data_IF_770836521876
#
_entry.id   IF_770836521876
#
_cell.length_a   1.000
_cell.length_b   1.000
_cell.length_c   1.000
_cell.angle_alpha   90.00
_cell.angle_beta   90.00
_cell.angle_gamma   90.00
#
_symmetry.space_group_name_H-M   'P 1'
#
loop_
_entity.id
_entity.type
_entity.pdbx_description
1 polymer ?
#
# COMPACT_ATOMS: atom_id res chain seq x y z
N UNK A 1 7.44 -12.54 -2.84
CA UNK A 1 8.53 -12.67 -2.28
C UNK A 1 9.04 -14.50 -2.52
N UNK A 2 10.03 -14.87 -2.14
CA UNK A 2 10.47 -16.30 -2.31
C UNK A 2 9.73 -16.93 -0.75
N UNK A 3 9.94 -18.34 -0.68
CA UNK A 3 9.61 -18.53 0.09
C UNK A 3 11.11 -18.53 1.08
N UNK A 4 11.04 -18.70 2.35
CA UNK A 4 12.50 -18.18 3.47
C UNK A 4 13.37 -19.47 3.30
N UNK A 5 12.80 -20.71 2.82
CA UNK A 5 13.14 -21.74 2.28
C UNK A 5 14.10 -21.72 1.27
N UNK A 6 13.80 -21.66 0.35
CA UNK A 6 14.57 -21.48 -1.11
C UNK A 6 15.51 -20.17 -0.75
N UNK A 7 15.04 -19.36 -0.29
CA UNK A 7 16.25 -17.92 0.40
C UNK A 7 17.19 -18.78 0.89
N UNK A 8 17.35 -19.44 1.43
CA UNK A 8 18.33 -20.03 2.53
C UNK A 8 18.86 -21.48 1.85
N UNK A 9 18.49 -21.79 1.04
CA UNK A 9 19.05 -23.32 0.17
C UNK A 9 19.94 -22.44 -1.10
N UNK A 10 19.36 -21.33 -1.32
CA UNK A 10 20.46 -20.72 -2.19
C UNK A 10 21.54 -19.71 -2.21
N UNK A 11 21.70 -19.21 -0.45
CA UNK A 11 22.79 -19.00 -0.23
C UNK A 11 24.32 -20.00 0.56
N UNK A 12 25.28 -19.63 0.22
CA UNK A 12 26.25 -19.95 0.86
C UNK A 12 26.51 -19.53 2.14
N UNK A 13 26.32 -18.89 2.95
CA UNK A 13 26.17 -18.56 3.99
C UNK A 13 25.53 -17.42 4.66
N UNK A 14 25.30 -18.23 6.08
CA UNK A 14 23.75 -17.32 6.77
C UNK A 14 23.67 -16.21 6.92
N UNK A 15 22.30 -15.46 6.33
CA UNK A 15 22.01 -14.12 6.34
C UNK A 15 22.26 -13.57 8.30
N UNK A 16 23.12 -12.37 8.53
CA UNK A 16 22.64 -11.91 9.68
C UNK A 16 21.74 -11.38 10.07
N UNK A 17 20.77 -11.30 9.19
CA UNK A 17 19.28 -10.93 9.65
C UNK A 17 18.45 -11.09 8.17
N UNK A 18 16.88 -12.01 8.74
CA UNK A 18 15.77 -12.04 8.35
C UNK A 18 15.12 -11.03 8.13
N UNK A 19 14.17 -10.55 6.83
CA UNK A 19 13.66 -9.68 7.13
C UNK A 19 12.31 -10.28 5.72
N UNK A 20 10.97 -10.75 7.29
CA UNK A 20 9.98 -11.39 6.43
C UNK A 20 8.91 -10.06 6.12
N UNK A 21 8.04 -10.60 5.00
CA UNK A 21 6.79 -9.86 4.73
C UNK A 21 5.67 -11.57 5.01
N UNK A 22 5.30 -11.25 5.83
CA UNK A 22 3.82 -12.30 5.89
C UNK A 22 2.74 -12.28 6.32
N UNK A 23 2.09 -12.79 5.57
CA UNK A 23 0.46 -12.25 5.05
C UNK A 23 -0.24 -13.10 6.46
N UNK A 24 -1.48 -12.57 6.81
CA UNK A 24 -2.77 -13.42 7.63
C UNK A 24 -2.78 -14.47 7.42
N UNK A 25 -2.66 -15.39 6.53
CA UNK A 25 -2.55 -16.84 6.23
C UNK A 25 -1.53 -17.33 6.55
N UNK A 26 -0.46 -17.16 6.06
CA UNK A 26 1.12 -17.21 6.77
C UNK A 26 0.86 -17.46 8.31
N UNK A 27 0.96 -16.43 9.07
CA UNK A 27 0.31 -16.53 10.31
C UNK A 27 -0.26 -17.44 11.04
N UNK A 28 -1.68 -17.78 10.39
CA UNK A 28 -2.26 -18.68 10.94
C UNK A 28 -1.43 -20.30 11.51
N UNK A 29 -0.96 -20.19 10.07
CA UNK A 29 0.02 -21.96 10.14
C UNK A 29 1.27 -22.04 10.69
N UNK A 30 1.72 -20.61 11.47
CA UNK A 30 3.11 -20.42 11.53
C UNK A 30 3.05 -20.64 13.57
N UNK A 31 3.48 -21.46 14.09
CA UNK A 31 3.25 -21.83 15.57
C UNK A 31 4.56 -20.99 16.34
N UNK A 32 6.26 -21.03 15.56
CA UNK A 32 7.58 -21.13 16.04
C UNK A 32 7.85 -19.79 15.72
N UNK A 33 7.50 -19.19 14.90
CA UNK A 33 7.92 -17.48 14.83
C UNK A 33 8.55 -16.85 16.21
N UNK A 34 9.73 -17.24 16.23
CA UNK A 34 10.33 -15.79 17.36
C UNK A 34 11.15 -14.52 17.19
N UNK A 35 10.35 -13.77 16.24
CA UNK A 35 11.12 -12.33 15.24
C UNK A 35 11.51 -11.62 16.96
N UNK A 36 12.57 -11.00 16.68
CA UNK A 36 13.27 -10.25 17.30
C UNK A 36 12.94 -8.71 17.14
N UNK A 37 11.94 -8.44 16.27
CA UNK A 37 11.11 -7.21 15.97
C UNK A 37 10.04 -7.81 15.04
N UNK A 38 8.64 -7.54 15.38
CA UNK A 38 7.37 -7.33 14.53
C UNK A 38 6.78 -5.79 14.52
N UNK A 39 6.28 -5.85 13.21
CA UNK A 39 5.09 -4.78 13.14
C UNK A 39 3.69 -5.20 12.69
N UNK A 40 2.48 -4.81 12.69
CA UNK A 40 1.75 -5.00 12.27
C UNK A 40 1.13 -3.36 11.57
N UNK A 41 1.44 -3.20 10.64
CA UNK A 41 1.56 -1.98 10.00
C UNK A 41 0.20 -0.93 9.55
N UNK A 42 -1.24 -1.90 9.46
CA UNK A 42 -2.47 -1.35 9.76
C UNK A 42 -3.55 -2.77 9.95
N UNK A 43 -4.82 -2.57 9.92
CA UNK A 43 -5.41 -3.64 9.60
C UNK A 43 -7.05 -3.26 9.03
N UNK A 44 -7.33 -2.66 7.96
CA UNK A 44 -8.13 -2.21 7.43
C UNK A 44 -8.99 -3.27 6.82
N UNK A 45 -9.80 -3.26 6.03
CA UNK A 45 -10.82 -4.63 5.54
C UNK A 45 -9.93 -4.97 4.14
N UNK A 46 -9.62 -6.38 4.44
CA UNK A 46 -9.26 -7.35 3.63
C UNK A 46 -9.48 -8.41 3.89
N UNK A 47 -9.34 -9.58 2.77
CA UNK A 47 -9.91 -11.32 2.89
C UNK A 47 -10.89 -11.27 3.65
N UNK A 48 -12.44 -10.63 3.99
CA UNK A 48 -13.72 -10.83 4.59
C UNK A 48 -14.29 -12.21 4.05
N UNK A 49 -13.92 -12.79 3.35
CA UNK A 49 -14.22 -13.67 2.30
C UNK A 49 -13.66 -14.84 3.07
N UNK A 50 -12.65 -15.05 4.29
CA UNK A 50 -12.15 -16.34 4.83
C UNK A 50 -12.14 -16.00 6.27
N UNK A 51 -12.62 -14.60 7.03
CA UNK A 51 -12.74 -14.56 7.97
C UNK A 51 -14.20 -13.86 8.38
N UNK A 52 -14.48 -14.51 9.69
CA UNK A 52 -15.89 -14.37 10.07
C UNK A 52 -15.68 -12.70 10.93
N UNK A 53 -15.75 -11.67 10.15
CA UNK A 53 -15.21 -10.26 9.94
C UNK A 53 -14.11 -10.03 10.49
N UNK A 54 -13.60 -8.82 10.81
CA UNK A 54 -12.45 -7.69 11.42
C UNK A 54 -11.96 -8.09 12.35
N UNK A 55 -12.36 -8.50 13.43
CA UNK A 55 -11.43 -9.48 14.54
C UNK A 55 -10.79 -10.55 14.19
N UNK A 56 -11.34 -11.30 14.06
CA UNK A 56 -10.88 -12.85 12.90
C UNK A 56 -9.53 -12.70 12.49
N UNK A 57 -9.76 -11.27 11.30
CA UNK A 57 -8.41 -10.96 10.70
C UNK A 57 -7.88 -10.60 11.17
N UNK A 58 -8.18 -9.58 12.32
CA UNK A 58 -6.87 -8.46 12.98
C UNK A 58 -6.09 -9.69 14.10
N UNK A 59 -7.14 -10.91 14.65
CA UNK A 59 -6.51 -11.83 16.02
C UNK A 59 -5.35 -12.90 14.63
N UNK A 60 -5.75 -13.18 12.99
CA UNK A 60 -4.95 -13.71 12.78
C UNK A 60 -3.66 -13.17 12.33
N UNK A 61 -3.10 -11.54 12.10
CA UNK A 61 -1.98 -10.41 11.86
C UNK A 61 -1.25 -10.64 13.55
N UNK A 62 -2.37 -10.61 14.10
CA UNK A 62 -1.39 -10.25 15.88
C UNK A 62 -0.69 -11.40 16.31
N UNK A 63 -0.78 -12.46 15.98
CA UNK A 63 0.08 -13.88 15.92
C UNK A 63 1.47 -13.42 15.42
N UNK A 64 1.67 -12.60 14.81
CA UNK A 64 3.20 -12.03 14.83
C UNK A 64 4.09 -11.69 15.79
N UNK A 65 3.02 -11.64 16.99
CA UNK A 65 3.90 -10.91 18.16
C UNK A 65 3.86 -12.26 19.04
N UNK A 66 3.45 -13.40 18.86
CA UNK A 66 3.44 -14.81 19.40
C UNK A 66 5.35 -14.48 20.13
N UNK A 67 6.21 -14.36 19.71
CA UNK A 67 7.45 -14.32 19.69
C UNK A 67 7.84 -13.33 20.84
N UNK A 68 9.11 -13.74 21.16
CA UNK A 68 9.68 -12.44 22.19
C UNK A 68 10.29 -11.39 22.14
N UNK A 69 10.80 -10.58 20.98
CA UNK A 69 10.89 -9.55 20.67
C UNK A 69 9.89 -8.58 20.47
N UNK A 70 10.58 -7.54 20.24
CA UNK A 70 10.00 -6.43 20.00
C UNK A 70 8.63 -6.07 19.31
N UNK A 71 7.53 -5.33 20.20
CA UNK A 71 6.73 -4.73 19.01
C UNK A 71 6.78 -3.45 18.69
N UNK A 72 6.07 -3.45 17.47
CA UNK A 72 6.03 -1.63 16.45
C UNK A 72 4.45 -1.75 16.29
N UNK A 73 3.69 -0.73 16.75
CA UNK A 73 2.44 -0.85 16.90
C UNK A 73 1.70 0.68 15.86
N UNK A 74 1.49 0.31 15.17
CA UNK A 74 0.52 1.56 14.85
C UNK A 74 0.04 2.48 15.55
N UNK A 75 0.43 3.13 16.21
CA UNK A 75 -1.08 4.15 16.94
C UNK A 75 -1.91 5.03 16.50
N UNK A 76 -2.53 5.25 15.05
CA UNK A 76 -3.04 5.83 14.14
C UNK A 76 -4.14 4.60 13.62
N UNK A 77 -3.88 3.29 13.88
CA UNK A 77 -4.55 2.50 13.78
C UNK A 77 -5.25 1.85 15.24
N UNK A 78 -6.19 1.69 15.61
CA UNK A 78 -7.20 1.44 16.87
C UNK A 78 -6.64 -0.42 16.90
N UNK A 79 -6.75 -0.84 15.79
CA UNK A 79 -6.83 -2.32 15.61
C UNK A 79 -5.12 -3.01 15.98
N UNK A 80 -4.28 -2.08 15.55
CA UNK A 80 -2.76 -2.58 15.52
C UNK A 80 -2.02 -2.43 16.76
N UNK A 81 -2.82 -0.98 17.19
CA UNK A 81 -2.56 -0.65 18.72
C UNK A 81 -2.82 -1.33 20.12
N UNK A 82 -4.17 -1.68 19.82
CA UNK A 82 -4.76 -2.93 20.81
C UNK A 82 -3.68 -4.44 21.01
N UNK A 83 -3.33 -4.69 19.94
CA UNK A 83 -2.31 -5.86 19.69
C UNK A 83 -1.07 -5.35 20.48
N UNK A 84 -1.35 -4.74 21.52
CA UNK A 84 0.07 -4.63 22.71
C UNK A 84 -0.40 -5.88 23.83
N UNK A 85 1.08 -6.64 23.87
CA UNK A 85 1.21 -7.27 25.22
C UNK A 85 1.41 -6.91 26.46
N UNK A 86 1.42 -6.90 27.26
CA UNK A 86 2.04 -6.05 28.91
C UNK A 86 3.11 -7.16 29.16
N UNK A 87 4.12 -6.35 29.67
CA UNK A 87 5.22 -6.90 29.68
C UNK A 87 6.37 -7.08 29.04
N UNK A 88 5.88 -6.08 27.74
CA UNK A 88 6.87 -6.68 26.34
C UNK A 88 7.42 -5.05 25.72
N UNK A 89 8.68 -5.22 25.32
CA UNK A 89 9.42 -3.98 24.70
C UNK A 89 8.53 -3.97 23.24
N UNK A 90 8.04 -2.07 23.60
CA UNK A 90 6.97 -1.91 22.58
C UNK A 90 7.85 0.00 22.20
N UNK A 91 7.36 -0.29 21.26
CA UNK A 91 7.51 1.05 20.24
C UNK A 91 6.31 1.15 19.37
N UNK A 92 5.74 2.71 19.47
CA UNK A 92 4.69 3.14 18.32
C UNK A 92 5.35 3.75 17.20
N UNK A 93 4.49 4.19 16.01
CA UNK A 93 4.70 5.02 14.98
C UNK A 93 3.25 5.76 14.54
N UNK A 94 3.46 6.55 13.96
CA UNK A 94 1.79 6.99 13.67
C UNK A 94 2.08 8.77 13.14
N UNK A 95 1.73 9.77 12.27
CA UNK A 95 1.20 10.86 12.22
C UNK A 95 1.62 11.85 13.17
N UNK A 96 1.14 11.81 14.30
CA UNK A 96 1.75 12.34 15.24
C UNK A 96 2.64 12.46 15.78
N UNK A 97 2.90 13.45 16.75
CA UNK A 97 4.01 13.78 17.75
C UNK A 97 4.26 12.62 18.58
N UNK A 98 5.73 11.58 19.02
CA UNK A 98 5.89 10.61 19.40
C UNK A 98 5.71 11.03 20.73
N UNK A 99 4.74 9.80 21.64
CA UNK A 99 4.82 10.11 23.14
C UNK A 99 5.99 10.23 24.16
N UNK A 100 6.47 8.90 23.46
CA UNK A 100 7.73 8.28 24.20
C UNK A 100 9.11 8.70 24.01
N UNK A 101 10.03 8.71 24.51
CA UNK A 101 12.00 8.74 23.76
C UNK A 101 12.04 7.49 22.88
N UNK A 102 11.60 6.18 22.62
CA UNK A 102 11.62 4.78 21.61
C UNK A 102 10.39 5.26 21.09
N UNK A 103 9.87 6.31 20.50
CA UNK A 103 8.56 5.94 19.86
C UNK A 103 8.63 7.34 18.55
N UNK A 104 8.08 6.81 17.43
CA UNK A 104 8.09 7.09 16.05
C UNK A 104 6.95 8.39 15.58
N UNK A 105 7.12 9.01 15.30
CA UNK A 105 6.06 10.23 15.34
C UNK A 105 6.54 11.23 14.01
N UNK A 106 6.36 12.38 13.80
CA UNK A 106 6.43 13.27 12.87
C UNK A 106 6.10 14.75 13.60
N UNK A 107 6.75 15.65 13.65
CA UNK A 107 6.64 17.27 14.01
C UNK A 107 6.58 18.09 12.64
N UNK A 108 5.50 19.36 12.71
CA UNK A 108 5.45 20.24 11.59
C UNK A 108 6.22 20.79 12.09
N UNK A 109 7.22 21.76 11.23
CA UNK A 109 7.69 23.14 11.37
C UNK A 109 8.20 23.58 10.17
N UNK A 110 7.20 24.94 10.58
CA UNK A 110 7.34 25.57 9.32
C UNK A 110 6.83 24.83 7.97
N UNK A 111 7.33 24.81 6.82
CA UNK A 111 6.89 24.05 5.64
C UNK A 111 7.42 22.46 5.60
N UNK A 112 7.80 22.39 6.63
CA UNK A 112 8.72 20.99 6.62
C UNK A 112 8.34 20.23 7.81
N UNK A 113 8.02 18.66 6.73
CA UNK A 113 7.54 17.57 8.16
C UNK A 113 9.30 16.70 8.29
N UNK A 114 9.11 16.68 9.87
CA UNK A 114 10.47 15.95 10.43
C UNK A 114 9.60 14.61 11.14
N UNK A 115 10.44 13.46 10.04
CA UNK A 115 10.48 12.73 11.05
C UNK A 115 11.01 12.05 12.71
N UNK A 116 10.76 11.71 13.73
CA UNK A 116 10.94 11.95 14.85
C UNK A 116 11.18 10.93 15.62
N UNK A 117 12.46 10.51 16.79
CA UNK A 117 12.53 9.24 17.40
C UNK A 117 12.57 10.08 18.95
N UNK A 118 11.17 10.24 19.73
CA UNK A 118 11.07 11.18 20.72
C UNK A 118 11.18 12.36 19.96
N UNK A 119 12.13 13.18 21.06
CA UNK A 119 12.39 14.56 20.92
C UNK A 119 14.07 14.90 20.03
N UNK A 120 14.40 13.43 19.16
CA UNK A 120 15.02 13.50 18.49
C UNK A 120 14.53 13.69 16.59
N UNK A 121 15.02 15.09 16.21
CA UNK A 121 14.60 15.05 14.67
C UNK A 121 15.94 13.98 14.17
N UNK A 122 15.13 13.19 12.61
CA UNK A 122 15.82 12.14 12.30
C UNK A 122 16.27 12.51 10.47
N UNK A 123 15.01 12.93 10.12
CA UNK A 123 15.56 13.49 8.63
C UNK A 123 14.27 13.93 8.38
N UNK A 124 13.77 14.96 7.07
CA UNK A 124 13.04 15.46 6.71
C UNK A 124 12.24 14.74 5.49
N UNK A 125 10.76 15.21 5.72
CA UNK A 125 10.06 14.00 5.01
C UNK A 125 10.42 13.91 3.70
N UNK A 126 10.72 15.49 3.28
CA UNK A 126 10.95 15.70 1.60
C UNK A 126 12.04 15.07 1.23
N UNK A 127 13.27 14.74 1.91
CA UNK A 127 14.21 13.88 1.79
C UNK A 127 14.13 12.63 1.45
N UNK A 128 13.03 12.17 1.86
CA UNK A 128 12.28 11.05 1.02
C UNK A 128 12.15 10.89 -0.31
N UNK A 129 12.51 10.04 -1.49
CA UNK A 129 12.06 9.98 -2.91
C UNK A 129 10.71 9.53 -3.11
N UNK A 130 10.04 8.61 -2.01
CA UNK A 130 8.65 8.66 -2.08
C UNK A 130 7.82 9.25 -1.53
N UNK A 131 6.51 9.87 -2.27
CA UNK A 131 5.71 10.89 -1.19
C UNK A 131 4.83 10.47 -0.77
N UNK A 132 3.99 11.21 -0.46
CA UNK A 132 2.72 11.10 0.58
C UNK A 132 3.09 10.85 2.36
N UNK A 133 2.09 10.69 3.01
CA UNK A 133 1.89 10.51 4.48
C UNK A 133 1.70 9.04 4.73
N UNK A 134 1.49 8.29 3.96
CA UNK A 134 1.68 6.35 3.94
C UNK A 134 2.87 5.91 3.80
N UNK A 135 3.38 6.81 2.96
CA UNK A 135 5.26 6.52 3.14
C UNK A 135 5.94 7.02 3.92
N UNK A 136 5.60 7.91 4.83
CA UNK A 136 6.64 8.13 5.78
C UNK A 136 5.71 7.78 7.39
N UNK A 137 5.06 7.08 7.31
CA UNK A 137 4.18 6.07 7.92
C UNK A 137 4.97 4.80 8.24
N UNK A 138 5.59 4.61 6.82
CA UNK A 138 5.84 3.17 6.63
C UNK A 138 7.59 3.35 6.77
N UNK A 139 8.30 4.83 6.56
CA UNK A 139 9.73 4.81 7.12
C UNK A 139 9.37 4.79 8.66
N UNK A 140 8.74 5.55 8.90
CA UNK A 140 8.80 5.54 10.98
C UNK A 140 8.77 4.01 11.15
N UNK A 141 8.17 3.33 11.08
CA UNK A 141 7.46 1.79 10.80
C UNK A 141 8.90 0.93 10.69
N UNK A 142 9.86 1.16 9.47
CA UNK A 142 10.73 0.95 8.87
C UNK A 142 12.12 0.91 9.89
N UNK A 143 11.93 2.32 10.26
CA UNK A 143 13.17 2.58 11.34
C UNK A 143 13.34 2.31 12.49
N UNK A 144 11.52 2.00 13.23
CA UNK A 144 11.15 1.70 14.40
C UNK A 144 11.85 0.02 14.71
N UNK A 145 11.48 -0.64 13.75
CA UNK A 145 11.64 -2.31 13.44
C UNK A 145 13.34 -2.56 13.81
N UNK A 146 13.90 -1.60 12.52
CA UNK A 146 15.44 -1.51 12.74
C UNK A 146 15.99 -1.15 13.98
N UNK A 147 15.67 0.30 14.36
CA UNK A 147 16.04 0.23 16.21
C UNK A 147 15.63 -0.73 17.32
N UNK A 148 14.27 -1.69 17.20
CA UNK A 148 14.59 -2.52 18.20
C UNK A 148 15.64 -3.32 17.99
N UNK A 149 16.09 -3.77 16.80
CA UNK A 149 17.80 -4.46 16.57
C UNK A 149 18.78 -3.53 16.98
N UNK A 150 19.00 -2.44 17.68
CA UNK A 150 19.85 -1.34 17.88
C UNK A 150 20.55 -1.20 16.63
N UNK A 151 20.41 -1.26 15.35
CA UNK A 151 20.83 -0.99 14.07
C UNK A 151 21.41 0.99 14.23
N UNK A 152 22.37 1.20 13.99
CA UNK A 152 22.17 2.73 14.27
C UNK A 152 22.15 3.52 12.82
N UNK A 153 21.35 4.65 13.28
CA UNK A 153 20.78 5.70 12.34
C UNK A 153 21.00 6.02 11.14
N UNK A 154 22.33 6.59 11.26
CA UNK A 154 23.05 6.82 10.33
C UNK A 154 23.11 6.34 8.43
N UNK A 155 23.53 5.30 8.63
CA UNK A 155 23.14 3.88 7.39
C UNK A 155 21.92 3.54 7.71
N UNK A 156 20.61 3.46 8.15
CA UNK A 156 19.35 3.50 8.03
C UNK A 156 18.50 4.70 7.24
N UNK A 157 18.88 6.21 7.70
CA UNK A 157 18.76 7.10 7.25
C UNK A 157 19.46 7.66 5.59
N UNK A 158 20.27 7.07 5.92
CA UNK A 158 21.30 7.09 4.18
C UNK A 158 20.43 5.95 3.24
N UNK A 159 19.72 4.32 3.43
CA UNK A 159 18.86 3.96 3.17
C UNK A 159 17.55 4.41 2.71
N UNK A 160 17.08 5.15 3.23
CA UNK A 160 15.82 5.88 3.44
C UNK A 160 15.70 6.89 2.16
N UNK A 161 16.84 7.81 2.37
CA UNK A 161 17.09 8.56 1.35
C UNK A 161 16.92 8.01 0.21
N UNK A 162 18.00 7.04 -0.49
CA UNK A 162 18.35 6.55 -1.60
C UNK A 162 16.78 5.43 -1.73
N UNK A 163 15.96 4.89 -1.17
CA UNK A 163 14.86 4.20 -1.35
C UNK A 163 13.48 4.44 -2.48
N UNK A 164 14.22 4.00 -3.38
CA UNK A 164 12.91 5.03 -5.01
C UNK A 164 11.44 4.11 -4.99
N UNK A 165 11.17 3.22 -3.85
CA UNK A 165 9.69 2.85 -3.73
C UNK A 165 10.03 1.45 -4.44
N UNK A 166 9.11 0.67 -4.81
CA UNK A 166 8.89 -1.00 -5.14
C UNK A 166 8.12 -0.72 -7.04
N UNK A 167 8.76 -1.38 -7.58
CA UNK A 167 7.78 -1.30 -8.87
C UNK A 167 6.30 -1.78 -8.84
N UNK A 168 5.60 -1.21 -9.73
CA UNK A 168 3.82 -1.42 -9.21
C UNK A 168 3.13 -0.90 -8.11
N UNK A 169 3.61 0.47 -7.76
CA UNK A 169 3.42 1.55 -6.86
C UNK A 169 3.08 2.79 -7.05
N UNK A 170 2.07 2.79 -7.73
CA UNK A 170 1.66 4.10 -9.29
C UNK A 170 2.86 4.68 -8.93
N UNK A 171 3.90 3.49 -10.39
CA UNK A 171 4.68 3.54 -11.00
C UNK A 171 4.41 4.46 -12.24
N UNK A 172 4.95 5.29 -12.84
CA UNK A 172 4.93 5.93 -14.11
C UNK A 172 5.13 5.26 -15.22
N UNK A 173 4.13 5.20 -16.29
CA UNK A 173 4.51 3.76 -17.30
C UNK A 173 4.77 4.69 -18.79
N UNK A 174 4.37 5.64 -18.63
CA UNK A 174 4.39 6.05 -20.03
C UNK A 174 3.48 7.74 -19.90
N UNK A 175 4.08 8.77 -20.68
CA UNK A 175 3.52 10.05 -21.13
C UNK A 175 2.70 10.23 -22.60
N UNK A 176 1.25 9.87 -22.57
CA UNK A 176 1.09 10.20 -24.09
C UNK A 176 0.19 11.60 -24.56
N UNK A 177 0.38 12.32 -25.30
CA UNK A 177 -0.45 13.31 -25.60
C UNK A 177 -0.36 14.34 -24.22
N UNK A 178 -0.03 14.66 -23.07
CA UNK A 178 -0.16 15.02 -22.12
C UNK A 178 -1.16 14.54 -20.61
N UNK A 179 -1.77 13.08 -20.84
CA UNK A 179 -1.86 12.29 -19.85
C UNK A 179 -1.10 11.27 -19.34
N UNK A 180 -0.96 11.05 -18.06
CA UNK A 180 0.24 10.16 -17.90
C UNK A 180 -0.29 9.21 -16.90
N UNK A 181 0.15 7.71 -17.39
CA UNK A 181 -0.66 6.34 -16.87
C UNK A 181 0.63 6.07 -16.12
N UNK A 182 -0.33 5.35 -15.03
CA UNK A 182 0.30 5.03 -13.87
C UNK A 182 -0.22 3.74 -13.53
N UNK A 183 0.56 2.90 -12.94
CA UNK A 183 0.65 1.34 -12.50
C UNK A 183 0.32 1.08 -11.16
N UNK A 184 -0.57 1.18 -10.53
CA UNK A 184 -0.59 0.45 -8.89
C UNK A 184 -1.27 -0.52 -9.04
N UNK A 185 -1.41 -1.82 -10.01
CA UNK A 185 -2.18 -2.90 -9.42
C UNK A 185 -2.06 -3.65 -8.40
N UNK A 186 -0.77 -3.13 -7.70
CA UNK A 186 -0.62 -3.84 -6.65
C UNK A 186 -1.43 -3.21 -4.93
N UNK A 187 -2.33 -1.99 -5.82
CA UNK A 187 -3.74 -1.47 -5.01
C UNK A 187 -4.75 -2.19 -4.89
N UNK A 188 -4.56 -3.93 -3.89
CA UNK A 188 -5.77 -4.74 -4.08
C UNK A 188 -6.73 -4.75 -3.05
N UNK A 189 -6.83 -3.28 -2.67
CA UNK A 189 -8.13 -2.72 -1.57
C UNK A 189 -8.21 -1.44 -1.78
N UNK A 190 -9.40 -1.06 -1.06
CA UNK A 190 -10.27 0.07 -0.96
C UNK A 190 -8.87 0.86 -0.49
N UNK A 191 -8.66 0.93 0.80
CA UNK A 191 -7.53 1.90 1.32
C UNK A 191 -6.55 2.14 0.37
N UNK A 192 -5.93 1.58 -0.42
CA UNK A 192 -4.91 1.29 -1.30
C UNK A 192 -5.09 2.50 -2.48
N UNK A 193 -6.15 1.89 -2.65
CA UNK A 193 -6.76 3.10 -4.45
C UNK A 193 -7.28 4.28 -3.35
N UNK A 194 -7.95 4.63 -2.51
CA UNK A 194 -8.40 5.72 -1.68
C UNK A 194 -6.82 6.35 -1.73
N UNK A 195 -5.53 5.87 -1.27
CA UNK A 195 -4.29 6.75 -0.80
C UNK A 195 -3.89 6.99 -2.24
N UNK A 196 -3.78 6.34 -3.38
CA UNK A 196 -3.31 6.78 -4.61
C UNK A 196 -4.17 7.79 -5.45
N UNK A 197 -5.43 7.88 -5.14
CA UNK A 197 -6.31 9.12 -6.07
C UNK A 197 -5.72 10.35 -5.02
N UNK A 198 -5.79 10.45 -3.79
CA UNK A 198 -5.56 11.31 -2.94
C UNK A 198 -3.82 11.89 -3.10
N UNK A 199 -3.42 10.91 -3.61
CA UNK A 199 -1.46 11.10 -3.54
C UNK A 199 -1.04 11.71 -5.17
N UNK A 200 -2.15 11.27 -6.02
CA UNK A 200 -1.59 11.66 -7.24
C UNK A 200 -1.17 13.22 -7.59
N UNK A 201 -1.97 14.27 -6.93
CA UNK A 201 -2.06 15.37 -7.06
C UNK A 201 -2.27 16.26 -8.51
N UNK A 202 -3.36 15.23 -8.87
CA UNK A 202 -4.14 15.92 -10.24
C UNK A 202 -5.17 14.87 -10.58
N UNK A 203 -6.09 15.32 -11.41
CA UNK A 203 -7.52 14.18 -11.54
C UNK A 203 -7.01 13.23 -12.39
N UNK A 204 -7.53 12.03 -12.27
CA UNK A 204 -7.60 11.14 -12.86
C UNK A 204 -8.64 9.95 -13.60
N UNK A 205 -8.42 9.48 -14.74
CA UNK A 205 -9.68 8.38 -14.88
C UNK A 205 -9.11 7.46 -14.37
N UNK A 206 -9.39 6.68 -13.27
CA UNK A 206 -9.09 5.20 -12.62
C UNK A 206 -9.88 4.19 -13.20
N UNK A 207 -8.90 3.03 -13.28
CA UNK A 207 -9.47 1.54 -13.35
C UNK A 207 -9.67 1.08 -12.17
N UNK A 208 -10.79 0.78 -12.10
CA UNK A 208 -11.10 -0.23 -10.92
C UNK A 208 -12.00 -1.76 -11.21
N UNK A 209 -11.97 -2.70 -10.14
CA UNK A 209 -11.86 -3.66 -10.37
C UNK A 209 -11.60 -5.08 -10.48
N UNK A 210 -11.76 -6.22 -10.28
CA UNK A 210 -11.85 -7.65 -10.12
C UNK A 210 -12.34 -8.15 -9.04
N UNK A 211 -11.53 -8.90 -8.16
CA UNK A 211 -12.17 -9.65 -6.92
C UNK A 211 -12.02 -8.61 -5.91
N UNK A 212 -13.19 -8.92 -5.10
CA UNK A 212 -13.40 -7.67 -4.35
C UNK A 212 -13.36 -8.34 -2.96
N UNK A 213 -13.09 -9.55 -2.74
CA UNK A 213 -13.55 -10.32 -1.25
C UNK A 213 -14.08 -9.90 -0.31
N UNK A 214 -15.61 -9.37 -1.04
CA UNK A 214 -16.40 -9.26 0.23
C UNK A 214 -16.02 -8.08 1.37
N UNK A 215 -15.30 -7.04 0.76
CA UNK A 215 -15.13 -5.44 1.17
C UNK A 215 -16.15 -4.44 0.50
N UNK A 216 -16.36 -3.33 1.36
CA UNK A 216 -17.28 -2.05 1.52
C UNK A 216 -16.45 -1.38 0.79
N UNK A 217 -16.93 -1.21 -0.26
CA UNK A 217 -16.47 -0.03 -1.37
C UNK A 217 -16.94 1.56 -0.96
N UNK A 218 -17.59 1.72 -0.52
CA UNK A 218 -18.18 2.71 -0.08
C UNK A 218 -17.60 4.09 0.21
N UNK A 219 -16.25 3.62 0.71
CA UNK A 219 -15.06 4.85 1.01
C UNK A 219 -14.16 5.36 -0.58
N UNK A 220 -14.70 4.19 -0.79
CA UNK A 220 -13.70 4.69 -2.46
C UNK A 220 -15.07 6.34 -2.89
N UNK A 221 -15.80 6.48 -2.68
CA UNK A 221 -16.88 7.52 -3.25
C UNK A 221 -16.43 9.06 -2.88
N UNK A 222 -15.94 9.20 -1.42
CA UNK A 222 -15.79 10.20 -1.93
C UNK A 222 -14.21 10.77 -2.19
N UNK A 223 -13.43 10.07 -2.62
CA UNK A 223 -11.80 10.08 -3.18
C UNK A 223 -12.32 9.89 -4.45
N UNK A 224 -13.34 9.46 -5.31
CA UNK A 224 -13.55 9.60 -6.55
C UNK A 224 -14.36 10.78 -6.82
N UNK A 225 -15.09 11.12 -5.90
CA UNK A 225 -16.14 12.45 -6.18
C UNK A 225 -14.90 14.00 -6.27
N UNK A 226 -13.86 13.74 -5.50
CA UNK A 226 -12.85 14.86 -5.37
C UNK A 226 -11.57 14.52 -6.15
N UNK A 227 -11.22 13.40 -6.78
CA UNK A 227 -9.89 13.38 -7.45
C UNK A 227 -10.49 12.90 -9.19
N UNK A 228 -11.70 11.87 -9.00
CA UNK A 228 -11.47 11.14 -10.23
C UNK A 228 -12.15 12.36 -11.60
N UNK A 229 -11.82 12.13 -12.71
CA UNK A 229 -12.52 12.57 -13.78
C UNK A 229 -13.37 11.65 -13.96
N UNK A 230 -13.28 10.55 -14.27
CA UNK A 230 -14.10 9.08 -14.39
C UNK A 230 -13.57 8.19 -13.76
N UNK A 231 -14.42 6.96 -13.99
CA UNK A 231 -14.31 5.47 -13.43
C UNK A 231 -13.86 4.65 -14.87
N UNK A 232 -13.50 3.49 -15.05
CA UNK A 232 -13.64 2.95 -15.62
C UNK A 232 -13.43 1.07 -15.11
N UNK A 233 -14.69 0.49 -14.88
CA UNK A 233 -14.96 -0.74 -14.19
C UNK A 233 -14.45 -1.97 -14.85
N UNK A 234 -13.76 -3.00 -14.70
CA UNK A 234 -13.27 -4.31 -14.86
C UNK A 234 -13.46 -5.31 -14.02
N UNK A 235 -13.79 -6.80 -14.42
CA UNK A 235 -13.63 -7.56 -13.60
C UNK A 235 -15.26 -8.39 -12.81
N UNK A 236 -15.36 -9.33 -11.98
CA UNK A 236 -16.38 -9.84 -11.56
C UNK A 236 -17.33 -9.06 -10.61
N UNK A 237 -16.66 -7.58 -10.13
CA UNK A 237 -17.07 -7.41 -9.04
C UNK A 237 -16.89 -5.75 -9.11
N UNK A 238 -17.16 -5.61 -10.84
CA UNK A 238 -17.48 -4.19 -11.52
C UNK A 238 -19.19 -3.87 -10.67
N UNK A 239 -20.06 -4.31 -11.04
CA UNK A 239 -21.92 -4.15 -10.65
C UNK A 239 -21.48 -3.70 -9.01
N UNK A 240 -20.66 -4.14 -7.78
CA UNK A 240 -20.83 -4.15 -6.42
C UNK A 240 -19.96 -2.40 -6.29
N UNK A 241 -18.76 -2.23 -7.29
CA UNK A 241 -18.36 -0.74 -7.41
C UNK A 241 -18.93 -0.14 -8.11
N UNK A 242 -19.75 -0.20 -8.97
CA UNK A 242 -20.36 0.94 -9.60
C UNK A 242 -21.27 1.29 -8.45
N UNK A 243 -22.60 0.30 -7.56
CA UNK A 243 -23.51 0.64 -6.38
C UNK A 243 -22.94 1.54 -5.36
N UNK A 244 -21.51 1.34 -5.45
CA UNK A 244 -20.71 1.85 -4.39
C UNK A 244 -20.49 3.21 -4.40
N UNK A 245 -20.43 3.59 -6.09
CA UNK A 245 -20.13 4.94 -6.02
C UNK A 245 -21.41 5.40 -6.60
N UNK A 246 -22.75 5.24 -6.59
CA UNK A 246 -23.52 6.12 -7.02
C UNK A 246 -24.24 6.76 -6.32
N UNK A 247 -24.26 8.50 -7.31
CA UNK A 247 -24.16 9.70 -6.72
C UNK A 247 -22.95 9.93 -6.45
N UNK A 248 -21.63 9.61 -6.82
CA UNK A 248 -20.13 10.52 -6.56
C UNK A 248 -20.38 11.39 -7.81
N UNK A 249 -21.16 11.50 -8.48
CA UNK A 249 -21.21 12.83 -9.47
C UNK A 249 -19.86 12.53 -10.99
N UNK A 250 -19.42 11.57 -11.04
CA UNK A 250 -18.37 11.06 -11.77
C UNK A 250 -18.93 10.39 -12.98
N UNK A 251 -18.60 10.35 -14.47
CA UNK A 251 -19.15 9.24 -15.30
C UNK A 251 -18.41 8.09 -14.68
N UNK A 252 -19.27 6.73 -15.15
CA UNK A 252 -18.93 5.40 -14.95
C UNK A 252 -19.04 4.33 -16.25
N UNK A 253 -17.71 3.80 -16.14
CA UNK A 253 -18.07 3.05 -18.06
C UNK A 253 -17.66 1.87 -17.80
N UNK A 254 -17.96 0.78 -18.34
CA UNK A 254 -17.66 -0.52 -18.24
C UNK A 254 -16.81 -1.01 -19.29
N UNK A 255 -16.00 -1.51 -19.16
CA UNK A 255 -14.68 -2.31 -19.98
C UNK A 255 -14.30 -4.39 -19.98
N UNK A 256 -14.45 -4.49 -21.17
CA UNK A 256 -14.06 -5.90 -21.26
C UNK A 256 -13.16 -6.57 -20.70
N UNK A 257 -12.07 -6.16 -20.98
CA UNK A 257 -10.60 -6.33 -20.59
C UNK A 257 -9.88 -5.02 -20.54
N UNK A 258 -8.18 -5.15 -20.45
CA UNK A 258 -7.83 -4.26 -19.95
C UNK A 258 -7.13 -3.28 -20.81
N UNK A 259 -7.21 -3.90 -21.84
CA UNK A 259 -6.85 -3.00 -23.60
C UNK A 259 -7.73 -2.02 -23.70
N UNK A 260 -9.48 -2.44 -23.76
CA UNK A 260 -10.35 -1.62 -23.67
C UNK A 260 -10.55 -0.91 -22.03
N UNK A 261 -9.96 -1.10 -21.24
CA UNK A 261 -10.05 0.10 -20.13
C UNK A 261 -9.56 1.00 -20.57
N UNK A 262 -8.36 0.65 -20.70
CA UNK A 262 -7.06 1.75 -21.21
C UNK A 262 -7.48 2.73 -22.06
N UNK A 263 -8.38 2.05 -23.24
CA UNK A 263 -8.36 2.69 -24.57
C UNK A 263 -9.97 3.78 -24.03
N UNK A 264 -10.91 3.25 -23.08
CA UNK A 264 -12.04 3.96 -22.70
C UNK A 264 -11.77 4.82 -21.44
N UNK A 265 -10.20 4.82 -20.67
CA UNK A 265 -9.68 5.82 -19.53
C UNK A 265 -8.92 6.64 -20.58
N UNK A 266 -8.67 6.51 -21.59
CA UNK A 266 -7.93 7.50 -22.64
C UNK A 266 -8.70 8.63 -22.90
N UNK A 267 -9.64 8.25 -23.57
CA UNK A 267 -10.69 8.80 -24.10
C UNK A 267 -11.82 9.81 -22.68
N UNK A 268 -11.94 9.81 -21.86
CA UNK A 268 -12.10 10.62 -20.76
C UNK A 268 -10.84 11.19 -19.95
N UNK A 269 -9.92 11.23 -20.10
CA UNK A 269 -9.14 11.80 -19.71
C UNK A 269 -8.83 13.24 -20.71
N UNK A 270 -8.33 14.22 -19.77
CA UNK A 270 -7.67 15.54 -20.59
C UNK A 270 -6.53 15.85 -20.27
N UNK A 271 -5.71 16.92 -21.06
CA UNK A 271 -4.69 17.25 -21.29
C UNK A 271 -4.65 17.93 -19.51
N UNK A 272 -3.04 17.02 -19.27
CA UNK A 272 -2.98 17.00 -17.81
C UNK A 272 -3.07 16.15 -16.68
N UNK A 273 -3.60 15.54 -17.00
CA UNK A 273 -5.01 14.41 -16.25
C UNK A 273 -3.86 13.16 -16.48
N UNK A 274 -4.41 12.06 -15.48
CA UNK A 274 -3.84 11.19 -15.17
C UNK A 274 -4.67 9.87 -15.73
N UNK A 275 -4.12 8.67 -16.31
CA UNK A 275 -4.84 7.19 -15.78
C UNK A 275 -4.19 6.22 -14.82
N UNK A 276 -4.97 5.79 -13.98
CA UNK A 276 -4.65 4.89 -12.93
C UNK A 276 -5.25 3.84 -12.85
N UNK A 277 -4.35 2.42 -12.93
CA UNK A 277 -4.75 1.11 -12.76
C UNK A 277 -4.83 1.22 -11.33
N UNK A 278 -5.25 1.40 -10.61
CA UNK A 278 -5.57 0.80 -8.77
C UNK A 278 -7.04 0.83 -8.65
N UNK A 279 -6.64 -1.15 -8.47
CA UNK A 279 -8.16 -1.60 -8.98
C UNK A 279 -8.82 -1.92 -7.68
N UNK A 280 -8.51 -1.58 -6.25
CA UNK A 280 -8.58 -2.27 -4.99
C UNK A 280 -9.53 -3.30 -4.76
N UNK A 281 -9.33 -4.52 -5.75
CA UNK A 281 -9.62 -5.46 -6.39
C UNK A 281 -8.38 -6.68 -6.59
N UNK A 282 -8.44 -7.53 -6.01
CA UNK A 282 -7.43 -9.15 -6.36
C UNK A 282 -7.71 -8.97 -7.50
N UNK A 283 -6.35 -9.33 -8.33
CA UNK A 283 -6.73 -9.92 -9.39
C UNK A 283 -7.34 -11.26 -10.66
N UNK A 284 -7.35 -12.13 -9.69
CA UNK A 284 -7.22 -13.35 -9.90
C UNK A 284 -8.57 -14.04 -10.23
N UNK A 285 -10.13 -12.96 -10.88
CA UNK A 285 -10.78 -13.36 -11.77
C UNK A 285 -10.74 -13.10 -13.60
N UNK A 286 -9.46 -12.01 -13.48
CA UNK A 286 -9.17 -12.48 -14.76
C UNK A 286 -7.48 -12.27 -15.30
N UNK A 287 -7.00 -12.89 -14.16
CA UNK A 287 -5.19 -12.59 -14.33
C UNK A 287 -4.89 -13.78 -13.03
N UNK A 288 -3.68 -13.96 -13.67
CA UNK A 288 -2.85 -15.38 -12.47
C UNK A 288 -2.31 -14.56 -11.80
N UNK A 289 -1.77 -13.10 -11.49
CA UNK A 289 -1.62 -12.49 -10.49
C UNK A 289 -1.05 -10.70 -10.81
N UNK A 290 -1.48 -10.28 -9.69
CA UNK A 290 -0.96 -8.51 -9.81
C UNK A 290 0.28 -7.98 -11.35
N UNK A 291 0.68 -9.21 -11.26
CA UNK A 291 2.05 -9.00 -11.73
C UNK A 291 1.49 -9.36 -13.37
N UNK A 292 1.03 -9.98 -13.79
CA UNK A 292 0.37 -10.27 -14.75
C UNK A 292 -0.81 -9.35 -15.24
N UNK A 293 -1.49 -8.53 -14.33
CA UNK A 293 -2.28 -7.44 -14.50
C UNK A 293 -1.70 -6.08 -15.05
N UNK A 294 -0.79 -5.75 -14.34
CA UNK A 294 0.85 -4.97 -14.99
C UNK A 294 1.00 -4.69 -16.24
N UNK A 295 1.62 -6.03 -16.11
CA UNK A 295 2.09 -6.25 -17.52
C UNK A 295 1.40 -6.44 -18.31
N UNK A 296 -0.44 -6.36 -18.35
CA UNK A 296 -1.10 -6.15 -19.39
C UNK A 296 -1.40 -4.70 -19.55
N UNK A 297 -1.51 -3.75 -18.83
CA UNK A 297 -1.89 -2.70 -18.56
C UNK A 297 -0.64 -2.03 -19.31
N UNK A 298 0.26 -2.36 -19.28
CA UNK A 298 2.04 -1.26 -19.77
C UNK A 298 1.57 -2.03 -21.06
N UNK A 299 1.50 -3.47 -21.53
CA UNK A 299 1.60 -3.56 -22.80
C UNK A 299 0.46 -2.67 -23.89
N UNK A 300 -0.85 -2.43 -23.00
CA UNK A 300 -1.65 -1.73 -23.56
C UNK A 300 -1.85 -0.06 -23.69
N UNK A 301 -0.86 0.25 -22.62
CA UNK A 301 -0.67 1.53 -22.61
C UNK A 301 0.37 1.79 -23.98
N UNK A 302 1.81 0.88 -24.01
CA UNK A 302 2.47 0.93 -24.86
C UNK A 302 1.49 0.92 -26.31
N UNK A 303 0.99 -0.24 -26.93
CA UNK A 303 0.09 -0.13 -28.08
C UNK A 303 -0.38 1.04 -28.28
N UNK A 304 -1.08 1.74 -27.22
CA UNK A 304 -1.52 2.92 -27.43
C UNK A 304 -0.64 4.31 -27.68
N UNK A 305 0.62 3.98 -27.49
CA UNK A 305 1.68 5.13 -28.12
C UNK A 305 2.28 4.66 -29.60
N UNK A 306 1.65 3.47 -29.72
CA UNK A 306 2.37 3.31 -31.28
C UNK A 306 0.98 3.32 -32.00
N UNK A 307 0.03 3.18 -31.36
CA UNK A 307 -1.29 3.58 -32.39
C UNK A 307 -1.48 4.90 -32.86
N UNK A 308 -0.71 5.97 -32.07
CA UNK A 308 -0.57 7.32 -32.37
C UNK A 308 0.60 7.92 -32.82
N UNK A 309 0.50 8.72 -34.53
CA UNK A 309 1.37 9.29 -35.07
C UNK A 309 1.69 10.53 -33.84
#
# INVERSE_FOLDING_TARGET
SPAVLDALRARTQQPQVWVLELSSFQLETTATLDADAAAVLNVTEDHLDRYAGMEGYAAAKARIFRGKGAQILNRDDARSAAMKLAGRRQFSFGLNPPPGANDWGIIREGAHIWLMQGARKIMRADELQVSGLHNVANALAALALCRALELPLVPLVSALRSFKGLPHRVEKVAEIAGITYYDDSKGTNVGATEAALQGLGKHAVVILGGEGKGQDFTPLRAAVADHARAVVLIGCDAPLIEQALSGCGKPVLHARDMEDAVRLATEQAQHGDAVLLSPACASFDMFRNYVQRAEVFVQAVHKLAEARP
#
